data_IF_470419701507
#
_entry.id   IF_470419701507
#
_cell.length_a   1.000
_cell.length_b   1.000
_cell.length_c   1.000
_cell.angle_alpha   90.00
_cell.angle_beta   90.00
_cell.angle_gamma   90.00
#
_symmetry.space_group_name_H-M   'P 1'
#
loop_
_entity.id
_entity.type
_entity.pdbx_description
1 polymer ?
#
# COMPACT_ATOMS: atom_id res chain seq x y z
N UNK A 1 19.07 15.00 4.48
CA UNK A 1 20.12 15.44 4.16
C UNK A 1 21.04 14.40 4.29
N UNK A 2 21.49 13.79 4.92
CA UNK A 2 22.88 12.98 4.54
C UNK A 2 22.94 12.67 3.05
N UNK A 3 22.05 12.28 2.40
CA UNK A 3 22.85 11.51 0.89
C UNK A 3 23.09 12.70 -0.05
N UNK A 4 22.80 13.91 0.48
CA UNK A 4 23.42 15.12 -0.52
C UNK A 4 24.73 15.03 0.17
N UNK A 5 25.42 14.99 1.38
CA UNK A 5 26.50 15.08 2.27
C UNK A 5 27.49 13.89 1.17
N UNK A 6 26.62 12.84 1.04
CA UNK A 6 28.16 11.95 0.55
C UNK A 6 28.01 12.07 -1.04
N UNK A 7 27.32 12.53 -1.52
CA UNK A 7 27.74 12.59 -3.12
C UNK A 7 27.97 13.84 -2.81
N UNK A 8 28.30 14.49 -2.44
CA UNK A 8 28.90 16.14 -2.57
C UNK A 8 30.37 15.56 -1.78
N UNK A 9 30.67 14.57 -1.02
CA UNK A 9 31.91 14.08 -0.84
C UNK A 9 32.40 12.90 -1.42
N UNK A 10 31.70 12.50 -2.69
CA UNK A 10 32.09 11.44 -3.45
C UNK A 10 32.87 12.54 -4.40
N UNK A 11 32.25 13.71 -5.16
CA UNK A 11 32.42 14.50 -5.73
C UNK A 11 34.10 15.31 -5.77
N UNK A 12 34.14 15.45 -4.67
CA UNK A 12 35.38 15.77 -3.88
C UNK A 12 36.62 15.28 -3.93
N UNK A 13 35.79 13.61 -3.50
CA UNK A 13 37.34 12.72 -3.96
C UNK A 13 37.59 12.87 -4.97
N UNK A 14 36.39 12.69 -6.25
CA UNK A 14 36.53 12.48 -7.78
C UNK A 14 37.64 13.39 -8.84
N UNK A 15 37.20 15.01 -7.82
CA UNK A 15 38.34 15.72 -8.10
C UNK A 15 39.77 16.08 -7.59
N UNK A 16 40.13 15.46 -6.89
CA UNK A 16 41.38 15.15 -6.01
C UNK A 16 42.12 13.96 -6.94
N UNK A 17 41.24 12.90 -6.99
CA UNK A 17 41.97 12.00 -7.12
C UNK A 17 42.68 11.89 -8.64
N UNK A 18 43.93 11.16 -8.16
CA UNK A 18 45.12 11.40 -9.69
C UNK A 18 44.69 10.44 -10.51
N UNK A 19 44.02 10.35 -11.99
CA UNK A 19 44.14 9.36 -12.93
C UNK A 19 45.00 8.74 -13.22
N UNK A 20 46.14 8.64 -13.07
CA UNK A 20 47.30 7.73 -13.04
C UNK A 20 47.35 6.63 -11.89
N UNK A 21 46.37 7.08 -10.76
CA UNK A 21 46.77 6.05 -9.64
C UNK A 21 45.51 4.58 -10.18
N UNK A 22 45.62 3.28 -10.03
CA UNK A 22 44.79 2.55 -10.31
C UNK A 22 44.28 2.40 -9.10
N UNK A 23 45.04 2.34 -7.85
CA UNK A 23 44.60 2.49 -6.74
C UNK A 23 43.14 3.10 -5.97
N UNK A 24 43.09 4.61 -6.65
CA UNK A 24 42.29 5.85 -6.35
C UNK A 24 41.61 5.14 -7.29
N UNK A 25 41.30 4.95 -8.57
CA UNK A 25 40.31 4.65 -9.54
C UNK A 25 39.86 3.40 -8.82
N UNK A 26 40.38 2.09 -8.36
CA UNK A 26 39.50 1.31 -7.66
C UNK A 26 38.84 1.96 -6.37
N UNK A 27 38.74 2.80 -5.64
CA UNK A 27 38.33 2.77 -4.44
C UNK A 27 37.51 3.53 -4.99
N UNK A 28 37.36 4.31 -5.69
CA UNK A 28 36.74 5.35 -6.23
C UNK A 28 35.20 4.72 -7.15
N UNK A 29 35.49 4.05 -7.55
CA UNK A 29 34.57 2.24 -8.10
C UNK A 29 33.71 1.86 -7.04
N UNK A 30 34.29 1.07 -5.93
CA UNK A 30 34.31 0.57 -4.90
C UNK A 30 33.07 1.57 -3.99
N UNK A 31 33.51 3.11 -3.86
CA UNK A 31 32.55 3.96 -3.38
C UNK A 31 31.25 4.26 -4.11
N UNK A 32 31.17 4.15 -5.39
CA UNK A 32 29.93 4.55 -6.21
C UNK A 32 29.11 3.04 -6.31
N UNK A 33 29.71 1.94 -6.28
CA UNK A 33 28.98 0.74 -6.04
C UNK A 33 28.13 0.63 -4.15
N UNK A 34 29.10 1.77 -3.21
CA UNK A 34 27.81 1.62 -2.02
C UNK A 34 27.33 2.58 -2.10
N UNK A 35 27.32 3.82 -2.53
CA UNK A 35 26.25 4.66 -2.32
C UNK A 35 25.02 4.28 -3.45
N UNK A 36 25.11 3.41 -4.70
CA UNK A 36 24.52 3.18 -5.16
C UNK A 36 23.63 1.92 -4.46
N UNK A 37 23.78 1.20 -3.80
CA UNK A 37 23.76 0.13 -3.12
C UNK A 37 22.71 0.89 -1.84
N UNK A 38 23.44 1.50 -1.11
CA UNK A 38 22.56 2.83 -0.11
C UNK A 38 21.50 3.87 -0.74
N UNK A 39 21.17 3.95 -1.94
CA UNK A 39 20.48 4.75 -2.47
C UNK A 39 18.85 3.33 -2.78
N UNK A 40 19.49 2.73 -3.01
CA UNK A 40 17.91 1.72 -3.28
C UNK A 40 17.81 1.17 -2.14
N UNK A 41 18.80 0.87 -0.71
CA UNK A 41 18.10 0.52 0.20
C UNK A 41 17.33 1.82 0.97
N UNK A 42 17.31 2.55 0.58
CA UNK A 42 16.87 4.10 1.50
C UNK A 42 15.52 4.20 0.08
N UNK A 43 15.38 3.64 -1.01
CA UNK A 43 14.38 4.33 -1.82
C UNK A 43 13.09 3.10 -1.48
N UNK A 44 13.09 2.26 -0.07
CA UNK A 44 12.14 1.51 0.13
C UNK A 44 12.18 1.78 1.49
N UNK A 45 12.84 2.82 2.35
CA UNK A 45 12.38 3.38 3.35
C UNK A 45 11.74 4.15 3.63
N UNK A 46 11.69 5.19 2.55
CA UNK A 46 10.64 6.35 3.15
C UNK A 46 9.37 5.68 3.23
N UNK A 47 8.82 6.09 4.35
CA UNK A 47 7.44 5.65 4.44
C UNK A 47 6.37 6.55 3.71
N UNK A 48 6.52 7.83 2.96
CA UNK A 48 5.79 8.26 2.17
C UNK A 48 6.12 7.54 0.44
N UNK A 49 7.00 7.56 0.60
CA UNK A 49 7.00 5.96 -1.21
C UNK A 49 6.59 4.81 -0.75
N UNK A 50 6.20 4.34 0.95
CA UNK A 50 5.59 3.17 0.76
C UNK A 50 4.13 2.62 0.06
N UNK A 51 3.60 4.07 -0.45
CA UNK A 51 2.86 3.66 -1.71
C UNK A 51 2.82 3.16 -2.89
N UNK A 52 4.75 3.07 -3.43
CA UNK A 52 4.69 2.54 -4.70
C UNK A 52 5.26 1.40 -4.67
N UNK A 53 5.23 0.59 -3.56
CA UNK A 53 6.14 -0.51 -3.13
C UNK A 53 5.57 -1.45 -3.88
N UNK A 54 5.85 -2.76 -4.64
CA UNK A 54 5.04 -3.90 -5.17
C UNK A 54 4.15 -4.51 -3.84
N UNK A 55 4.67 -4.72 -2.36
CA UNK A 55 3.78 -5.34 -1.30
C UNK A 55 2.61 -4.30 -0.99
N UNK A 56 2.95 -2.67 -0.59
CA UNK A 56 1.47 -2.39 -1.15
C UNK A 56 0.67 -2.15 -1.86
N UNK A 57 0.98 -1.80 -3.42
CA UNK A 57 0.08 -2.52 -4.48
C UNK A 57 -0.09 -3.89 -4.36
N UNK A 58 -0.16 -4.59 -3.55
CA UNK A 58 -0.58 -5.84 -3.42
C UNK A 58 -1.69 -6.13 -2.39
N UNK A 59 -1.41 -5.14 -1.55
CA UNK A 59 -2.05 -5.14 -0.24
C UNK A 59 -2.91 -3.92 -0.80
N UNK A 60 -3.11 -3.19 -1.31
CA UNK A 60 -4.27 -2.30 -1.82
C UNK A 60 -5.43 -2.89 -2.93
N UNK A 61 -4.42 -3.58 -3.67
CA UNK A 61 -5.32 -4.75 -4.77
C UNK A 61 -6.09 -5.39 -3.95
N UNK A 62 -5.59 -6.14 -2.83
CA UNK A 62 -6.41 -6.83 -2.15
C UNK A 62 -7.17 -6.35 -1.06
N UNK A 63 -7.29 -5.20 -0.80
CA UNK A 63 -8.01 -4.75 0.18
C UNK A 63 -9.20 -3.97 -0.96
N UNK A 64 -8.67 -3.90 -2.22
CA UNK A 64 -9.71 -3.10 -2.87
C UNK A 64 -10.91 -4.36 -3.78
N UNK A 65 -10.32 -5.40 -3.63
CA UNK A 65 -10.78 -6.86 -4.19
C UNK A 65 -11.85 -6.78 -2.45
N UNK A 66 -11.72 -6.94 -1.63
CA UNK A 66 -12.43 -7.26 -0.42
C UNK A 66 -13.13 -6.44 -0.63
N UNK A 67 -12.59 -5.20 -0.44
CA UNK A 67 -14.12 -3.96 0.14
C UNK A 67 -15.21 -4.09 -0.59
N UNK A 68 -14.55 -4.52 -2.32
CA UNK A 68 -16.20 -4.56 -3.25
C UNK A 68 -16.87 -5.39 -2.73
N UNK A 69 -16.42 -6.55 -2.70
CA UNK A 69 -17.56 -7.65 -1.71
C UNK A 69 -17.32 -7.82 -0.27
N UNK A 70 -17.47 -6.38 0.51
CA UNK A 70 -17.63 -6.08 1.31
C UNK A 70 -17.08 -7.01 2.88
N UNK A 71 -16.01 -7.62 2.38
CA UNK A 71 -15.14 -8.60 2.77
C UNK A 71 -15.73 -9.90 3.34
N UNK A 72 -16.76 -10.63 2.69
CA UNK A 72 -17.36 -11.53 2.61
C UNK A 72 -18.12 -11.48 3.59
N UNK A 73 -18.34 -10.42 4.31
CA UNK A 73 -19.35 -10.05 5.18
C UNK A 73 -20.98 -9.46 4.73
N UNK A 74 -22.09 -9.80 5.12
CA UNK A 74 -23.23 -9.20 4.86
C UNK A 74 -23.19 -7.51 5.15
N UNK A 75 -24.23 -6.95 4.41
CA UNK A 75 -24.37 -5.70 4.46
C UNK A 75 -25.66 -5.91 5.17
N UNK A 76 -25.76 -5.09 6.72
CA UNK A 76 -26.77 -4.86 7.71
C UNK A 76 -26.87 -4.21 7.75
N UNK A 77 -26.51 -2.60 7.11
CA UNK A 77 -27.02 -1.29 7.02
C UNK A 77 -27.42 -0.88 6.10
N UNK A 78 -28.40 -0.29 5.40
CA UNK A 78 -28.69 0.36 4.16
C UNK A 78 -29.63 1.65 4.37
N UNK A 79 -29.68 2.35 3.43
CA UNK A 79 -30.91 3.42 3.21
C UNK A 79 -32.24 2.99 2.89
N UNK A 80 -32.85 3.06 3.42
CA UNK A 80 -34.52 2.63 3.51
C UNK A 80 -34.96 3.74 3.25
N UNK A 81 -36.08 3.67 2.93
CA UNK A 81 -37.02 4.61 2.11
C UNK A 81 -38.29 4.16 2.74
N UNK A 82 -38.79 4.16 3.89
CA UNK A 82 -40.58 3.57 4.42
C UNK A 82 -41.60 4.13 3.31
N UNK A 83 -41.31 5.51 2.71
CA UNK A 83 -42.67 5.77 1.62
C UNK A 83 -41.84 6.37 0.26
N UNK A 84 -42.70 6.38 -0.88
CA UNK A 84 -41.95 7.19 -1.89
C UNK A 84 -41.17 8.11 -1.76
N UNK A 85 -42.29 9.26 -0.81
CA UNK A 85 -41.42 10.27 -0.66
C UNK A 85 -40.88 11.20 0.48
N UNK A 86 -40.68 9.63 1.21
CA UNK A 86 -39.86 10.03 2.27
C UNK A 86 -38.24 10.21 2.33
N UNK A 87 -37.41 10.80 2.66
CA UNK A 87 -35.83 10.47 2.56
C UNK A 87 -35.47 9.29 3.59
N UNK A 88 -34.08 8.97 2.73
CA UNK A 88 -33.63 7.58 3.23
C UNK A 88 -32.92 7.94 3.95
N UNK A 89 -33.21 6.34 5.09
CA UNK A 89 -32.66 6.99 6.55
C UNK A 89 -31.76 5.45 6.49
N UNK A 90 -30.67 5.51 7.00
CA UNK A 90 -29.66 4.41 7.58
C UNK A 90 -30.83 3.42 8.71
N UNK A 91 -30.74 2.74 8.29
CA UNK A 91 -31.85 1.73 8.90
C UNK A 91 -30.82 0.51 9.50
N UNK A 92 -30.46 -0.65 10.24
CA UNK A 92 -30.52 -1.88 10.35
C UNK A 92 -31.35 -2.85 9.20
N UNK A 93 -31.22 -3.43 8.44
CA UNK A 93 -32.13 -4.49 7.96
C UNK A 93 -32.03 -5.60 8.47
N UNK A 94 -33.50 -6.51 8.48
CA UNK A 94 -34.32 -7.08 9.09
C UNK A 94 -33.71 -8.55 8.53
N UNK A 95 -33.25 -8.07 6.86
CA UNK A 95 -32.72 -9.41 6.41
C UNK A 95 -31.28 -8.49 5.78
N UNK A 96 -29.67 -9.53 6.23
CA UNK A 96 -28.90 -9.46 5.56
C UNK A 96 -28.68 -9.43 3.85
N UNK A 97 -27.91 -8.44 2.92
CA UNK A 97 -28.11 -8.27 2.14
C UNK A 97 -26.71 -8.43 1.25
N UNK A 98 -26.69 -9.16 0.39
CA UNK A 98 -25.35 -8.95 -0.41
C UNK A 98 -24.83 -7.54 -0.80
N UNK A 99 -23.74 -7.32 -1.78
CA UNK A 99 -23.62 -5.75 -2.11
C UNK A 99 -24.72 -5.58 -3.28
N UNK A 100 -24.82 -6.92 -4.25
CA UNK A 100 -25.81 -7.05 -5.46
C UNK A 100 -27.03 -7.04 -4.76
N UNK A 101 -27.88 -7.18 -3.15
CA UNK A 101 -29.00 -6.70 -2.61
C UNK A 101 -29.78 -8.16 -2.94
N UNK A 102 -29.02 -9.02 -3.05
CA UNK A 102 -29.76 -10.83 -2.93
C UNK A 102 -29.34 -10.46 -1.25
N UNK A 103 -30.66 -11.76 -0.90
CA UNK A 103 -30.52 -12.08 0.51
C UNK A 103 -29.03 -12.76 0.92
N UNK A 104 -28.63 -12.45 2.00
CA UNK A 104 -27.13 -12.87 2.17
C UNK A 104 -27.74 -14.56 2.93
N UNK A 105 -26.90 -15.82 2.79
CA UNK A 105 -27.18 -17.05 3.14
C UNK A 105 -27.15 -16.80 4.84
N UNK A 106 -28.05 -17.20 5.73
CA UNK A 106 -28.25 -17.61 6.78
C UNK A 106 -28.11 -18.98 7.26
N UNK A 107 -27.28 -19.32 8.30
CA UNK A 107 -26.90 -20.61 9.07
C UNK A 107 -28.69 -21.41 9.52
N UNK A 108 -28.78 -22.43 10.06
CA UNK A 108 -29.93 -23.05 10.43
C UNK A 108 -29.84 -22.07 12.46
N UNK A 109 -29.70 -21.38 12.69
CA UNK A 109 -29.53 -20.65 13.76
C UNK A 109 -30.18 -18.88 13.70
N UNK A 110 -30.44 -18.89 12.06
CA UNK A 110 -30.58 -17.64 11.77
C UNK A 110 -29.64 -16.21 11.88
N UNK A 111 -28.27 -16.88 11.37
CA UNK A 111 -27.10 -15.87 11.98
C UNK A 111 -26.59 -16.13 10.57
N UNK A 112 -25.99 -14.51 9.64
CA UNK A 112 -25.26 -14.74 8.80
C UNK A 112 -24.19 -15.49 8.05
N UNK A 113 -23.83 -16.43 7.41
CA UNK A 113 -22.91 -16.97 7.32
C UNK A 113 -21.42 -16.39 6.54
N UNK A 114 -20.53 -16.11 7.58
CA UNK A 114 -19.29 -15.06 6.95
C UNK A 114 -18.80 -16.14 6.20
N UNK A 115 -18.22 -15.65 5.36
CA UNK A 115 -17.17 -16.02 4.64
C UNK A 115 -15.83 -15.45 4.61
N UNK A 116 -14.54 -17.01 4.83
CA UNK A 116 -13.28 -16.43 5.07
C UNK A 116 -12.78 -15.56 3.78
#
# INVERSE_FOLDING_TARGET
MAQRNDQDRLADFEKRADPNNPQQAALLQEMRAHLKALEQQRKNEDPRLSFSTPEFKEAQRKFTEGFKNNFGRPVEWAMEKDFPWSTPQLRKLDKPVDVQGNPWPLDPQGQPILKQ
#
